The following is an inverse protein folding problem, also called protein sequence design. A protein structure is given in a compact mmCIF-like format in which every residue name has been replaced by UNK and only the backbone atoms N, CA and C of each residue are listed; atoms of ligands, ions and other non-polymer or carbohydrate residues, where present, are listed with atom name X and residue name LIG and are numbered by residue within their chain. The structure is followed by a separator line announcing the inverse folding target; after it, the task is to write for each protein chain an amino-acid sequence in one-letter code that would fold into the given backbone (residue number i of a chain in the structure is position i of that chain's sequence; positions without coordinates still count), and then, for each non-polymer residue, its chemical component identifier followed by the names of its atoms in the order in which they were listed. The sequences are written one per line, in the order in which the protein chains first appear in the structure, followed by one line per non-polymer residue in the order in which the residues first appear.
data_IF_310010462242
#
_entry.id   IF_310010462242
#
_cell.length_a   1.000
_cell.length_b   1.000
_cell.length_c   1.000
_cell.angle_alpha   90.00
_cell.angle_beta   90.00
_cell.angle_gamma   90.00
#
_symmetry.space_group_name_H-M   'P 1'
#
loop_
_entity.id
_entity.type
_entity.pdbx_description
1 polymer ?
#
# COMPACT_ATOMS: atom_id res chain seq x y z
N UNK A 1 -27.37 -2.96 11.47
CA UNK A 1 -26.84 -3.36 11.00
C UNK A 1 -25.51 -3.10 9.65
N UNK A 2 -26.16 -1.76 8.98
CA UNK A 2 -25.94 -1.76 7.85
C UNK A 2 -24.36 -0.91 7.84
N UNK A 3 -23.88 -0.61 9.50
CA UNK A 3 -22.70 0.45 9.48
C UNK A 3 -21.33 -0.91 8.77
N UNK A 4 -21.58 -2.34 9.25
CA UNK A 4 -20.28 -2.84 8.97
C UNK A 4 -20.36 -3.63 7.53
N UNK A 5 -20.65 -3.16 6.83
CA UNK A 5 -20.54 -4.01 5.53
C UNK A 5 -19.74 -3.79 4.46
N UNK A 6 -18.63 -4.78 4.80
CA UNK A 6 -17.29 -4.74 3.28
C UNK A 6 -18.04 -4.56 1.57
N UNK A 7 -17.47 -2.91 1.60
CA UNK A 7 -17.27 -2.63 0.74
C UNK A 7 -16.08 -3.21 -0.19
N UNK A 8 -16.23 -2.87 -1.48
CA UNK A 8 -15.45 -3.64 -2.89
C UNK A 8 -14.03 -2.95 -2.85
N UNK A 9 -14.35 -1.12 -2.25
CA UNK A 9 -12.76 -0.24 -2.37
C UNK A 9 -12.02 -1.02 -0.71
N UNK A 10 -12.52 -1.59 0.04
CA UNK A 10 -11.97 -2.23 1.82
C UNK A 10 -11.41 -3.69 0.90
N UNK A 11 -11.39 -4.27 -0.08
CA UNK A 11 -10.75 -5.24 -0.59
C UNK A 11 -10.01 -4.48 -1.38
N UNK A 12 -9.74 -3.32 -2.24
CA UNK A 12 -9.21 -3.00 -3.19
C UNK A 12 -7.82 -2.24 -2.03
N UNK A 13 -8.50 -1.71 -0.75
CA UNK A 13 -6.88 -1.21 -0.45
C UNK A 13 -6.66 -2.64 0.66
N UNK A 14 -7.17 -3.66 0.93
CA UNK A 14 -6.17 -4.58 1.72
C UNK A 14 -5.26 -5.44 0.76
N UNK A 15 -5.70 -5.07 -0.74
CA UNK A 15 -4.78 -5.74 -1.34
C UNK A 15 -3.67 -4.51 -1.58
N UNK A 16 -3.96 -4.10 -2.03
CA UNK A 16 -2.93 -2.71 -1.71
C UNK A 16 -1.88 -2.74 -0.65
N UNK A 17 -2.59 -2.83 0.37
CA UNK A 17 -1.65 -2.42 1.89
C UNK A 17 -1.27 -4.13 1.70
N UNK A 18 -1.28 -5.11 1.65
CA UNK A 18 -0.57 -6.03 0.93
C UNK A 18 0.84 -6.39 -0.03
N UNK A 19 0.38 -5.74 -0.87
CA UNK A 19 1.33 -5.24 -2.02
C UNK A 19 2.47 -4.29 -1.63
N UNK A 20 2.35 -3.42 -0.85
CA UNK A 20 3.52 -2.26 -0.19
C UNK A 20 4.30 -2.77 0.62
N UNK A 21 2.98 -3.76 1.74
CA UNK A 21 3.88 -4.70 2.41
C UNK A 21 5.00 -5.26 1.93
N UNK A 22 4.47 -6.56 1.19
CA UNK A 22 5.19 -7.26 0.62
C UNK A 22 6.99 -6.97 -0.39
N UNK A 23 6.67 -5.65 -0.79
CA UNK A 23 7.62 -4.92 -1.68
C UNK A 23 8.82 -4.38 -1.03
N UNK A 24 8.36 -3.41 0.51
CA UNK A 24 9.06 -3.49 1.61
C UNK A 24 9.77 -4.45 2.08
N UNK A 25 8.91 -5.66 2.85
CA UNK A 25 9.88 -6.80 2.89
C UNK A 25 11.07 -7.63 1.83
N UNK A 26 10.64 -7.19 0.71
CA UNK A 26 11.50 -8.16 -0.46
C UNK A 26 12.59 -6.90 -0.94
N UNK A 27 12.64 -5.91 0.19
CA UNK A 27 13.80 -4.85 -0.06
C UNK A 27 14.94 -4.99 1.28
N UNK A 28 14.79 -5.92 2.19
CA UNK A 28 15.11 -6.63 3.34
C UNK A 28 15.80 -7.52 2.20
N UNK A 29 17.39 -7.21 2.75
CA UNK A 29 18.43 -8.12 2.32
C UNK A 29 18.11 -9.92 2.77
N UNK A 30 17.92 -9.66 4.37
CA UNK A 30 17.51 -10.84 4.97
C UNK A 30 16.45 -11.75 4.17
N UNK A 31 15.89 -10.91 4.23
CA UNK A 31 14.47 -11.51 3.61
C UNK A 31 14.15 -11.91 2.28
N UNK A 32 14.80 -11.06 1.13
CA UNK A 32 15.40 -11.71 0.08
C UNK A 32 16.41 -12.67 -0.25
N UNK A 33 17.49 -12.63 0.80
CA UNK A 33 18.16 -14.33 0.94
C UNK A 33 17.66 -15.27 1.23
N UNK A 34 16.84 -15.23 2.03
CA UNK A 34 16.11 -16.32 2.36
C UNK A 34 14.95 -17.15 1.12
N UNK A 35 14.36 -16.18 0.51
CA UNK A 35 13.57 -16.29 -0.18
C UNK A 35 14.15 -16.65 -1.93
N UNK A 36 15.48 -15.92 -2.22
CA UNK A 36 15.89 -15.70 -3.61
C UNK A 36 18.01 -15.93 -2.77
N UNK A 37 18.10 -17.10 -2.89
CA UNK A 37 19.49 -17.30 -2.32
C UNK A 37 20.31 -17.45 -3.68
N UNK A 38 20.10 -17.47 -4.36
CA UNK A 38 20.80 -17.21 -5.82
C UNK A 38 20.49 -16.31 -6.71
N UNK A 39 20.50 -14.83 -6.33
CA UNK A 39 19.54 -13.86 -7.08
C UNK A 39 20.87 -13.49 -7.98
N UNK A 40 20.18 -13.64 -9.36
CA UNK A 40 20.92 -13.32 -10.65
C UNK A 40 20.80 -12.10 -10.76
N UNK A 41 21.51 -11.36 -11.84
CA UNK A 41 21.84 -10.16 -11.55
C UNK A 41 20.93 -9.33 -12.22
N UNK A 42 20.21 -9.81 -13.01
CA UNK A 42 18.71 -9.20 -13.20
C UNK A 42 17.77 -9.03 -12.23
N UNK A 43 17.76 -9.79 -10.94
CA UNK A 43 16.87 -9.60 -10.37
C UNK A 43 17.10 -8.79 -8.99
N UNK A 44 18.28 -8.57 -9.18
CA UNK A 44 19.06 -7.16 -8.53
C UNK A 44 18.46 -5.54 -9.10
N UNK A 45 18.64 -5.77 -10.41
CA UNK A 45 18.03 -4.64 -11.00
C UNK A 45 16.44 -4.23 -10.96
N UNK A 46 15.85 -5.64 -10.86
CA UNK A 46 13.96 -5.47 -10.42
C UNK A 46 13.75 -5.05 -9.03
N UNK A 47 14.52 -5.31 -7.68
CA UNK A 47 14.66 -5.38 -6.78
C UNK A 47 14.72 -3.62 -6.45
N UNK A 48 15.67 -3.02 -7.20
CA UNK A 48 15.87 -1.60 -7.21
C UNK A 48 14.76 -0.74 -7.65
N UNK A 49 14.31 -1.13 -8.94
CA UNK A 49 12.62 -0.26 -9.33
C UNK A 49 11.72 -0.46 -9.31
N UNK A 50 11.66 -1.82 -8.06
CA UNK A 50 9.87 -2.39 -7.46
C UNK A 50 9.72 -0.91 -6.67
N UNK A 51 10.34 -0.76 -5.64
CA UNK A 51 9.90 0.30 -4.53
C UNK A 51 9.39 1.92 -5.54
N UNK A 52 9.86 1.95 -6.62
CA UNK A 52 9.83 3.05 -7.20
C UNK A 52 8.30 2.79 -7.80
N UNK A 53 7.85 1.56 -8.62
CA UNK A 53 6.86 1.14 -9.20
C UNK A 53 5.74 1.21 -8.20
N UNK A 54 6.33 0.95 -6.69
CA UNK A 54 4.88 0.45 -5.92
C UNK A 54 4.64 1.53 -5.40
N UNK A 55 5.52 3.14 -5.01
CA UNK A 55 5.32 4.27 -4.53
C UNK A 55 4.73 5.16 -5.90
N UNK A 56 4.47 4.80 -7.15
CA UNK A 56 3.53 5.35 -8.06
C UNK A 56 2.42 4.66 -8.44
N UNK A 57 2.12 3.33 -8.00
CA UNK A 57 0.88 2.79 -8.10
C UNK A 57 -0.13 2.88 -6.83
N UNK A 58 0.84 3.12 -5.63
CA UNK A 58 0.06 3.55 -4.79
C UNK A 58 -0.52 4.79 -4.67
N UNK A 59 0.48 6.03 -5.25
CA UNK A 59 -0.07 7.39 -5.30
C UNK A 59 -1.07 6.64 -6.22
N UNK A 60 -0.96 6.52 -7.47
CA UNK A 60 -2.18 6.53 -8.42
C UNK A 60 -3.81 5.90 -7.82
N UNK A 61 -3.70 5.02 -7.11
CA UNK A 61 -4.83 4.09 -6.37
C UNK A 61 -5.15 5.18 -4.79
N UNK A 62 -4.88 6.19 -4.27
CA UNK A 62 -5.27 6.71 -3.42
C UNK A 62 -5.80 7.79 -4.13
N UNK A 63 -5.26 8.57 -5.63
CA UNK A 63 -6.08 9.42 -5.79
C UNK A 63 -7.40 8.54 -6.73
N UNK A 64 -7.19 7.42 -7.30
CA UNK A 64 -8.65 7.18 -7.76
C UNK A 64 -9.51 6.59 -6.93
N UNK A 65 -9.20 5.96 -5.61
CA UNK A 65 -9.97 5.76 -4.70
C UNK A 65 -9.91 6.70 -3.14
N UNK A 66 -9.72 7.19 -3.10
CA UNK A 66 -10.21 8.80 -1.85
C UNK A 66 -10.34 8.31 -0.37
N UNK A 67 -9.58 7.85 0.51
CA UNK A 67 -9.77 7.53 1.59
C UNK A 67 -10.64 8.52 2.30
N UNK A 68 -11.72 8.22 3.03
CA UNK A 68 -12.49 8.90 4.08
C UNK A 68 -12.23 9.41 5.37
N UNK A 69 -10.76 9.43 5.26
CA UNK A 69 -9.88 9.58 6.43
C UNK A 69 -9.86 10.97 7.24
N UNK A 70 -10.03 11.58 7.55
CA UNK A 70 -9.81 12.78 8.16
C UNK A 70 -8.62 12.95 8.73
N UNK A 71 -7.78 13.73 7.41
CA UNK A 71 -6.37 14.25 8.23
C UNK A 71 -6.42 14.54 9.29
N UNK A 72 -5.23 15.47 10.88
CA UNK A 72 -5.02 15.85 11.80
C UNK A 72 -5.15 17.25 11.23
N UNK A 73 -6.16 17.74 11.73
CA UNK A 73 -6.77 19.87 11.87
C UNK A 73 -7.91 19.42 11.18
N UNK A 74 -8.19 18.49 11.02
CA UNK A 74 -9.97 18.20 10.21
C UNK A 74 -10.93 19.21 11.59
N UNK A 75 -11.92 19.48 10.73
CA UNK A 75 -12.40 20.96 11.61
C UNK A 75 -14.07 19.49 12.21
N UNK A 76 -14.35 18.90 12.72
CA UNK A 76 -15.37 18.85 13.19
C UNK A 76 -16.18 19.93 13.58
N UNK A 77 -16.68 20.48 12.94
CA UNK A 77 -17.97 21.38 13.19
C UNK A 77 -18.99 21.08 13.56
N UNK A 78 -19.56 21.76 14.90
CA UNK A 78 -20.25 20.89 15.87
C UNK A 78 -22.17 21.32 15.06
N UNK A 79 -22.66 20.33 14.34
CA UNK A 79 -24.01 20.97 13.71
C UNK A 79 -24.29 22.20 14.92
N UNK A 80 -24.88 23.59 14.58
CA UNK A 80 -25.40 24.52 14.86
C UNK A 80 -27.09 23.98 14.68
N UNK A 81 -27.52 23.40 15.93
CA UNK A 81 -28.26 23.79 16.78
C UNK A 81 -28.65 23.98 18.50
#
# INVERSE_FOLDING_TARGET
LRKYRIRFIDGVHAVLSVIVFAAAALRDKNVLSCFFPTPKHETQEVLDIVPVGIGLICSLLFVIFPTRRHGIGYLITPGKY
#
